data_IF_429578684354
#
_entry.id   IF_429578684354
#
_cell.length_a   1.000
_cell.length_b   1.000
_cell.length_c   1.000
_cell.angle_alpha   90.00
_cell.angle_beta   90.00
_cell.angle_gamma   90.00
#
_symmetry.space_group_name_H-M   'P 1'
#
loop_
_entity.id
_entity.type
_entity.pdbx_description
1 polymer ?
#
# COMPACT_ATOMS: atom_id res chain seq x y z
N UNK A 1 14.99 -4.80 5.54
CA UNK A 1 14.68 -5.18 6.70
C UNK A 1 13.42 -5.70 6.40
N UNK A 2 12.61 -5.09 5.35
CA UNK A 2 11.09 -6.18 5.78
C UNK A 2 11.50 -8.04 5.22
N UNK A 3 12.43 -8.24 3.98
CA UNK A 3 12.75 -9.32 3.60
C UNK A 3 13.35 -10.32 5.36
N UNK A 4 14.00 -9.61 5.63
CA UNK A 4 15.09 -10.35 6.64
C UNK A 4 13.87 -10.64 8.10
N UNK A 5 12.74 -9.68 8.12
CA UNK A 5 12.26 -10.41 9.17
C UNK A 5 11.37 -11.25 8.69
N UNK A 6 10.37 -11.02 7.87
CA UNK A 6 9.83 -12.38 6.96
C UNK A 6 10.32 -13.69 6.75
N UNK A 7 11.89 -13.56 6.69
CA UNK A 7 12.82 -15.16 7.10
C UNK A 7 12.87 -15.52 8.25
N UNK A 8 12.57 -14.63 8.83
CA UNK A 8 12.60 -14.93 10.33
C UNK A 8 11.80 -15.59 10.92
N UNK A 9 10.72 -15.45 10.02
CA UNK A 9 9.03 -16.44 10.38
C UNK A 9 8.96 -17.25 9.86
N UNK A 10 10.03 -17.47 8.69
CA UNK A 10 9.45 -18.58 7.40
C UNK A 10 10.39 -18.77 6.57
N UNK A 11 11.22 -19.16 6.80
CA UNK A 11 12.67 -19.65 6.74
C UNK A 11 12.86 -20.23 4.96
N UNK A 12 11.50 -20.97 4.13
CA UNK A 12 11.36 -21.10 2.68
C UNK A 12 10.46 -19.88 2.58
N UNK A 13 10.90 -19.12 2.48
CA UNK A 13 9.79 -17.73 1.78
C UNK A 13 10.12 -17.45 0.39
N UNK A 14 9.02 -17.64 -0.80
CA UNK A 14 9.16 -18.12 -1.92
C UNK A 14 9.65 -16.52 -2.77
N UNK A 15 10.35 -16.66 -3.71
CA UNK A 15 11.18 -15.59 -4.17
C UNK A 15 9.37 -14.24 -4.80
N UNK A 16 8.74 -15.03 -4.66
CA UNK A 16 7.50 -14.41 -5.32
C UNK A 16 6.37 -13.42 -4.44
N UNK A 17 6.66 -13.78 -3.19
CA UNK A 17 6.00 -13.08 -2.11
C UNK A 17 7.47 -11.95 -1.90
N UNK A 18 8.01 -12.12 -1.97
CA UNK A 18 9.59 -11.21 -1.72
C UNK A 18 9.56 -10.07 -2.69
N UNK A 19 9.35 -10.22 -4.56
CA UNK A 19 8.95 -9.45 -5.00
C UNK A 19 7.48 -8.84 -5.45
N UNK A 20 6.44 -9.49 -4.68
CA UNK A 20 5.21 -9.19 -4.31
C UNK A 20 5.43 -7.59 -3.34
N UNK A 21 5.95 -8.24 -2.43
CA UNK A 21 5.86 -7.43 -0.87
C UNK A 21 6.72 -5.68 -1.56
N UNK A 22 7.76 -6.30 -2.20
CA UNK A 22 8.99 -5.25 -3.09
C UNK A 22 7.41 -4.05 -4.30
N UNK A 23 6.58 -4.78 -4.85
CA UNK A 23 5.83 -4.03 -5.80
C UNK A 23 5.04 -3.21 -5.02
N UNK A 24 4.31 -4.15 -4.01
CA UNK A 24 3.44 -3.31 -2.66
C UNK A 24 3.88 -1.96 -2.45
N UNK A 25 5.03 -2.03 -1.67
CA UNK A 25 5.79 -0.61 -1.32
C UNK A 25 6.23 -0.09 -2.48
N UNK A 26 6.60 -0.16 -3.59
CA UNK A 26 7.08 0.70 -4.39
C UNK A 26 5.49 1.53 -5.20
N UNK A 27 4.27 0.37 -4.92
CA UNK A 27 3.05 1.34 -5.18
C UNK A 27 2.49 2.44 -4.38
N UNK A 28 2.62 1.56 -2.46
CA UNK A 28 2.30 2.69 -1.53
C UNK A 28 3.43 4.01 -2.16
N UNK A 29 4.57 4.02 -1.93
CA UNK A 29 5.65 5.28 -2.03
C UNK A 29 5.23 5.88 -3.05
N UNK A 30 4.57 5.55 -4.09
CA UNK A 30 4.28 6.43 -5.42
C UNK A 30 2.70 7.35 -4.94
N UNK A 31 1.45 6.01 -4.76
CA UNK A 31 0.50 6.66 -3.89
C UNK A 31 1.14 7.59 -2.81
N UNK A 32 1.81 7.57 -1.73
CA UNK A 32 1.92 8.40 -0.87
C UNK A 32 2.29 9.86 -1.21
N UNK A 33 3.29 9.51 -2.01
CA UNK A 33 3.95 10.99 -3.02
C UNK A 33 2.81 11.63 -3.30
N UNK A 34 2.37 10.63 -4.84
CA UNK A 34 1.03 11.52 -4.91
C UNK A 34 -0.03 12.34 -4.42
N UNK A 35 -0.51 11.56 -2.95
CA UNK A 35 -1.26 12.24 -2.36
C UNK A 35 -0.51 13.51 -1.17
N UNK A 36 0.82 13.01 -1.26
CA UNK A 36 1.21 14.36 -0.41
C UNK A 36 1.43 15.38 -1.38
N UNK A 37 1.80 15.59 -2.40
CA UNK A 37 1.69 16.66 -3.42
C UNK A 37 0.32 17.45 -4.25
N UNK A 38 -0.62 15.96 -3.64
CA UNK A 38 -1.85 17.16 -4.13
C UNK A 38 -2.65 17.81 -2.40
N UNK A 39 -2.46 16.94 -1.52
CA UNK A 39 -2.35 18.13 -0.02
C UNK A 39 -1.78 19.26 -0.02
N UNK A 40 -0.25 19.02 -0.54
CA UNK A 40 0.00 20.25 -0.43
C UNK A 40 -0.21 21.19 -1.67
N UNK A 41 -0.40 21.00 -2.93
CA UNK A 41 -1.52 21.92 -3.92
C UNK A 41 -1.98 22.32 -3.60
N UNK A 42 -3.27 21.36 -2.78
CA UNK A 42 -4.84 22.17 -1.87
C UNK A 42 -3.95 22.96 -0.91
N UNK A 43 -3.22 23.07 -0.77
CA UNK A 43 -2.96 23.70 0.62
C UNK A 43 -2.36 25.02 0.55
N UNK A 44 -1.75 25.55 -0.62
CA UNK A 44 -0.84 26.93 -1.25
C UNK A 44 -1.65 27.29 -2.49
N UNK A 45 -2.88 26.21 -3.08
CA UNK A 45 -3.44 26.98 -3.79
C UNK A 45 -5.13 26.73 -3.95
N UNK A 46 -5.67 26.00 -3.04
CA UNK A 46 -7.15 25.70 -2.48
C UNK A 46 -7.77 26.39 -1.78
N UNK A 47 -9.06 26.78 -1.53
CA UNK A 47 -9.65 27.52 -0.52
C UNK A 47 -9.56 26.02 0.38
N UNK A 48 -9.78 26.79 2.18
CA UNK A 48 -9.28 26.00 3.23
C UNK A 48 -10.29 24.70 3.18
N UNK A 49 -11.95 25.04 2.76
CA UNK A 49 -12.73 23.75 2.62
C UNK A 49 -12.53 22.34 1.70
N UNK A 50 -11.48 23.08 0.73
CA UNK A 50 -11.18 21.96 -0.14
C UNK A 50 -9.80 21.01 0.14
N UNK A 51 -8.79 22.40 0.68
CA UNK A 51 -8.09 21.40 1.79
C UNK A 51 -9.02 20.75 2.89
N UNK A 52 -9.77 20.86 3.55
CA UNK A 52 -10.23 20.33 4.64
C UNK A 52 -10.75 18.86 4.06
N UNK A 53 -11.77 19.15 3.02
CA UNK A 53 -12.50 18.12 2.72
C UNK A 53 -11.69 16.64 1.71
N UNK A 54 -10.29 17.25 1.38
CA UNK A 54 -9.47 16.43 0.64
C UNK A 54 -8.66 15.85 1.82
N UNK A 55 -8.23 16.80 2.72
CA UNK A 55 -7.45 16.07 3.34
C UNK A 55 -8.10 14.63 4.73
N UNK A 56 -9.42 15.18 4.90
CA UNK A 56 -10.13 14.65 5.97
C UNK A 56 -11.14 13.73 5.32
N UNK A 57 -11.41 13.65 4.15
CA UNK A 57 -12.27 12.72 3.73
C UNK A 57 -11.73 11.77 2.11
N UNK A 58 -10.92 12.63 1.22
CA UNK A 58 -10.90 12.00 0.18
C UNK A 58 -9.62 11.38 0.38
N UNK A 59 -8.53 11.67 1.09
CA UNK A 59 -7.22 10.91 1.57
C UNK A 59 -7.28 9.47 2.30
N UNK A 60 -8.08 9.41 2.86
CA UNK A 60 -8.89 8.50 3.76
C UNK A 60 -9.07 7.51 3.24
N UNK A 61 -10.47 7.92 1.81
CA UNK A 61 -11.20 6.61 1.41
C UNK A 61 -9.81 6.13 0.08
N UNK A 62 -9.32 7.34 -0.34
CA UNK A 62 -8.38 6.61 -1.38
C UNK A 62 -7.11 5.51 -0.73
N UNK A 63 -6.60 5.75 0.46
CA UNK A 63 -6.05 5.30 1.19
C UNK A 63 -6.83 3.45 1.69
N UNK A 64 -7.84 3.80 2.09
CA UNK A 64 -8.89 2.54 2.26
C UNK A 64 -8.79 1.74 0.70
N UNK A 65 -9.13 2.62 0.04
CA UNK A 65 -8.91 1.93 -1.24
C UNK A 65 -7.82 1.31 -1.98
N UNK A 66 -6.69 1.31 -1.34
CA UNK A 66 -5.04 1.45 -1.86
C UNK A 66 -5.07 -0.21 -0.89
N UNK A 67 -5.37 -0.13 0.16
CA UNK A 67 -5.57 -1.08 1.40
C UNK A 67 -5.76 -2.56 1.13
N UNK A 68 -7.10 -1.73 0.44
CA UNK A 68 -8.33 -2.98 -0.27
C UNK A 68 -7.70 -3.98 -1.57
N UNK A 69 -7.29 -3.18 -2.37
CA UNK A 69 -6.67 -3.42 -3.30
C UNK A 69 -5.14 -4.13 -2.57
N UNK A 70 -4.54 -3.51 -2.15
CA UNK A 70 -3.14 -4.60 -1.72
C UNK A 70 -3.94 -6.19 -0.89
N UNK A 71 -4.68 -5.95 -0.12
CA UNK A 71 -5.41 -7.10 0.41
C UNK A 71 -5.88 -8.19 -0.32
N UNK A 72 -6.62 -7.95 -1.43
CA UNK A 72 -7.21 -8.59 -2.44
C UNK A 72 -6.11 -8.86 -3.04
N UNK A 73 -4.98 -8.54 -3.85
CA UNK A 73 -4.27 -9.01 -4.68
C UNK A 73 -3.03 -10.29 -3.61
N UNK A 74 -2.72 -9.66 -1.76
CA UNK A 74 -2.39 -10.71 -1.15
C UNK A 74 -2.96 -11.74 -0.90
N UNK A 75 -4.55 -12.07 -0.73
CA UNK A 75 -5.10 -13.23 -0.75
C UNK A 75 -4.97 -14.24 -2.01
N UNK A 76 -4.86 -13.46 -3.32
CA UNK A 76 -5.22 -13.88 -4.87
C UNK A 76 -3.86 -14.54 -4.44
N UNK A 77 -2.86 -14.36 -4.40
CA UNK A 77 -1.08 -14.03 -4.57
C UNK A 77 -0.99 -15.55 -3.44
N UNK A 78 -1.67 -15.73 -2.19
CA UNK A 78 -1.28 -16.85 -0.82
C UNK A 78 -1.82 -17.97 -1.57
N UNK A 79 -2.80 -17.58 -2.28
CA UNK A 79 -4.13 -18.74 -2.64
C UNK A 79 -3.37 -19.62 -4.11
N UNK A 80 -2.64 -18.66 -5.02
CA UNK A 80 -1.90 -19.34 -6.08
C UNK A 80 -0.82 -19.83 -5.50
N UNK A 81 -0.76 -19.71 -4.31
CA UNK A 81 0.69 -20.06 -3.82
C UNK A 81 0.37 -21.71 -2.93
N UNK A 82 -0.90 -22.02 -2.69
CA UNK A 82 -0.95 -23.12 -1.96
C UNK A 82 -0.48 -22.62 -0.31
N UNK A 83 -0.11 -21.65 0.14
CA UNK A 83 0.48 -21.01 1.11
C UNK A 83 -0.41 -21.19 2.21
N UNK A 84 0.14 -21.97 3.05
CA UNK A 84 -0.97 -22.41 4.31
C UNK A 84 -1.57 -23.76 4.42
N UNK A 85 -1.59 -24.69 3.24
CA UNK A 85 -1.82 -25.88 3.62
C UNK A 85 -0.68 -27.05 4.23
N UNK A 86 0.47 -26.39 4.22
CA UNK A 86 1.86 -27.22 4.80
C UNK A 86 2.15 -26.37 5.88
#
# INVERSE_FOLDING_TARGET
>A
VAERIARLGYPDLPIEIVTYTRKVTQAWCVFFGANALTALWTAVWGSDEVWFYYNGIIAYLLAGLMFTGEWLLRRRLLRSLGWGSR
#
